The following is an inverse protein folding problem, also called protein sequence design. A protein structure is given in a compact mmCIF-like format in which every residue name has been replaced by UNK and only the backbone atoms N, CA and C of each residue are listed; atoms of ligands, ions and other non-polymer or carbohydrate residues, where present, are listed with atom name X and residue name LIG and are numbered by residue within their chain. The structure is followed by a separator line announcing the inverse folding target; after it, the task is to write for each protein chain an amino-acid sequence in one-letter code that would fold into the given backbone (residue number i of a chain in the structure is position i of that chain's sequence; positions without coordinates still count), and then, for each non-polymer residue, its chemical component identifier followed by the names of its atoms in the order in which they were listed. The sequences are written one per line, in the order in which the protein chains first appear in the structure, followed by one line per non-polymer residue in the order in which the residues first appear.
data_IF_050597221600
#
_entry.id   IF_050597221600
#
_cell.length_a   1.000
_cell.length_b   1.000
_cell.length_c   1.000
_cell.angle_alpha   90.00
_cell.angle_beta   90.00
_cell.angle_gamma   90.00
#
_symmetry.space_group_name_H-M   'P 1'
#
loop_
_entity.id
_entity.type
_entity.pdbx_description
1 polymer ?
#
# COMPACT_ATOMS: atom_id res chain seq x y z
N UNK A 1 3.50 -9.15 -17.35
CA UNK A 1 2.45 -8.31 -17.81
C UNK A 1 3.30 -6.93 -19.06
N UNK A 2 2.06 -7.23 -19.66
CA UNK A 2 2.64 -6.06 -20.94
C UNK A 2 3.15 -4.96 -20.42
N UNK A 3 3.97 -4.31 -21.03
CA UNK A 3 4.80 -3.00 -21.07
C UNK A 3 3.64 -1.99 -21.24
N UNK A 4 2.78 -1.73 -22.37
CA UNK A 4 1.91 -0.75 -21.76
C UNK A 4 1.42 -0.85 -20.62
N UNK A 5 0.88 -1.64 -20.07
CA UNK A 5 0.00 -1.57 -19.11
C UNK A 5 0.67 -1.01 -17.81
N UNK A 6 2.37 -1.60 -17.46
CA UNK A 6 3.01 -1.18 -16.26
C UNK A 6 3.72 0.12 -16.93
N UNK A 7 3.52 0.49 -18.21
CA UNK A 7 3.71 2.26 -18.22
C UNK A 7 2.69 2.82 -17.84
N UNK A 8 1.40 2.31 -18.25
CA UNK A 8 0.15 3.13 -17.83
C UNK A 8 -0.16 3.35 -16.54
N UNK A 9 0.58 2.20 -15.61
CA UNK A 9 0.56 1.50 -14.01
C UNK A 9 1.32 2.77 -13.47
N UNK A 10 2.72 3.02 -13.85
CA UNK A 10 3.78 3.78 -13.66
C UNK A 10 3.22 5.54 -13.88
N UNK A 11 2.71 5.84 -14.86
CA UNK A 11 2.20 7.42 -15.10
C UNK A 11 0.77 7.39 -14.42
N UNK A 12 0.37 6.75 -13.92
CA UNK A 12 -0.89 7.04 -12.80
C UNK A 12 -0.71 8.08 -11.95
N UNK A 13 0.33 7.59 -11.15
CA UNK A 13 0.76 8.82 -9.98
C UNK A 13 2.09 9.58 -10.50
N UNK A 14 2.34 9.44 -11.44
CA UNK A 14 3.92 10.20 -12.35
C UNK A 14 5.10 9.86 -11.59
N UNK A 15 4.98 8.83 -11.58
CA UNK A 15 6.36 7.91 -10.67
C UNK A 15 6.39 7.86 -9.65
N UNK A 16 5.51 8.45 -8.59
CA UNK A 16 5.24 8.29 -7.42
C UNK A 16 4.98 6.52 -7.29
N UNK A 17 5.30 6.32 -6.00
CA UNK A 17 4.32 5.45 -5.03
C UNK A 17 3.07 5.76 -4.84
N UNK A 18 2.25 5.14 -5.22
CA UNK A 18 0.60 5.16 -5.07
C UNK A 18 0.33 5.32 -3.71
N UNK A 19 1.29 4.64 -2.53
CA UNK A 19 0.96 4.77 -1.14
C UNK A 19 1.96 5.54 -0.55
N UNK A 20 3.08 5.22 -0.40
CA UNK A 20 4.41 7.14 0.76
C UNK A 20 4.39 7.87 -0.46
N UNK A 21 4.41 7.88 -1.64
CA UNK A 21 4.56 8.74 -2.53
C UNK A 21 5.80 9.19 -2.81
N UNK A 22 6.58 8.21 -2.64
CA UNK A 22 7.96 8.42 -2.48
C UNK A 22 8.09 8.33 -4.03
N UNK A 23 9.51 9.05 -4.70
CA UNK A 23 9.42 8.86 -6.11
C UNK A 23 10.15 7.50 -6.65
N UNK A 24 9.89 7.01 -7.34
CA UNK A 24 10.37 5.58 -7.82
C UNK A 24 10.70 5.38 -9.47
N UNK A 25 11.91 4.80 -9.59
CA UNK A 25 12.17 4.43 -11.15
C UNK A 25 11.25 3.50 -11.93
N UNK A 26 11.44 3.51 -12.69
CA UNK A 26 9.93 2.89 -13.88
C UNK A 26 10.26 1.15 -13.26
N UNK A 27 12.09 1.32 -13.68
CA UNK A 27 12.66 0.07 -13.80
C UNK A 27 12.79 -0.85 -11.72
N UNK A 28 12.17 -0.21 -10.85
CA UNK A 28 12.15 -0.27 -9.56
C UNK A 28 10.80 -0.69 -8.98
N UNK A 29 9.77 0.20 -9.86
CA UNK A 29 8.29 0.34 -9.62
C UNK A 29 7.48 -1.08 -9.56
N UNK A 30 6.95 -1.84 -8.78
CA UNK A 30 6.34 -3.02 -8.39
C UNK A 30 5.09 -2.95 -8.64
N UNK A 31 4.37 -3.62 -9.04
CA UNK A 31 2.70 -3.54 -9.70
C UNK A 31 2.27 -3.49 -8.23
N UNK A 32 0.98 -3.39 -7.56
CA UNK A 32 0.39 -4.15 -6.54
C UNK A 32 -1.31 -4.14 -7.11
N UNK A 33 -1.48 -5.23 -6.98
CA UNK A 33 -2.85 -5.59 -6.61
C UNK A 33 -3.72 -4.77 -5.07
N UNK A 34 -4.63 -3.68 -5.78
CA UNK A 34 -5.21 -2.89 -4.25
C UNK A 34 -5.48 -3.87 -3.66
N UNK A 35 -7.14 -4.81 -4.30
CA UNK A 35 -7.69 -5.83 -3.82
C UNK A 35 -6.89 -7.15 -4.02
N UNK A 36 -6.17 -7.89 -3.37
CA UNK A 36 -5.23 -8.83 -3.45
C UNK A 36 -5.85 -10.08 -4.15
N UNK A 37 -5.06 -10.55 -4.88
CA UNK A 37 -5.13 -11.56 -6.15
C UNK A 37 -5.52 -12.84 -5.49
N UNK A 38 -5.47 -13.28 -3.91
CA UNK A 38 -5.86 -13.88 -3.22
C UNK A 38 -6.92 -14.26 -2.46
N UNK A 39 -7.76 -13.24 -2.44
CA UNK A 39 -8.95 -12.04 -2.35
C UNK A 39 -9.82 -12.00 -2.89
N UNK A 40 -9.55 -11.27 -4.05
CA UNK A 40 -10.34 -10.81 -5.43
C UNK A 40 -11.97 -11.00 -5.46
N UNK A 41 -11.52 -12.42 -5.97
CA UNK A 41 -13.25 -13.16 -6.43
C UNK A 41 -14.12 -13.27 -4.95
N UNK A 42 -13.54 -13.37 -4.01
CA UNK A 42 -14.10 -13.78 -2.61
C UNK A 42 -15.08 -12.45 -2.47
N UNK A 43 -14.08 -11.44 -2.37
CA UNK A 43 -14.54 -10.03 -2.04
C UNK A 43 -15.45 -9.15 -3.02
N UNK A 44 -15.30 -9.44 -4.82
CA UNK A 44 -16.04 -9.12 -5.69
C UNK A 44 -17.30 -9.75 -5.09
N UNK A 45 -17.11 -10.88 -5.07
CA UNK A 45 -18.44 -11.86 -5.09
C UNK A 45 -19.51 -11.24 -4.28
N UNK A 46 -19.09 -11.55 -2.81
CA UNK A 46 -19.69 -10.85 -1.14
C UNK A 46 -19.50 -9.69 -1.30
N UNK A 47 -19.19 -8.89 -2.07
CA UNK A 47 -19.18 -7.07 -2.01
C UNK A 47 -18.73 -7.05 -0.74
N UNK A 48 -17.90 -7.41 -0.31
CA UNK A 48 -17.33 -6.74 1.47
C UNK A 48 -15.62 -6.55 1.11
N UNK A 49 -14.82 -5.23 2.12
CA UNK A 49 -13.56 -4.90 1.81
C UNK A 49 -13.31 -4.28 0.67
N UNK A 50 -14.55 -3.89 -0.15
CA UNK A 50 -14.01 -2.88 -1.58
C UNK A 50 -13.93 -1.56 -0.93
N UNK A 51 -13.04 -1.01 -1.66
CA UNK A 51 -12.34 0.33 -1.34
C UNK A 51 -14.20 1.14 -2.64
N UNK A 52 -14.41 2.46 -2.29
CA UNK A 52 -15.57 2.49 -2.96
C UNK A 52 -15.15 3.37 -4.19
N UNK A 53 -13.52 3.76 -4.43
CA UNK A 53 -13.32 3.71 -5.61
C UNK A 53 -12.88 2.82 -6.58
N UNK A 54 -13.07 1.30 -5.79
CA UNK A 54 -13.17 0.23 -6.67
C UNK A 54 -14.63 -0.46 -6.72
N UNK A 55 -15.65 -0.01 -6.28
CA UNK A 55 -17.20 -0.35 -6.31
C UNK A 55 -17.69 -1.32 -8.24
N UNK A 56 -16.85 -0.64 -8.67
CA UNK A 56 -17.31 -0.90 -9.84
C UNK A 56 -16.31 -2.10 -10.55
N UNK A 57 -15.63 -2.71 -10.08
CA UNK A 57 -14.66 -4.01 -10.40
C UNK A 57 -15.81 -5.29 -11.01
N UNK A 58 -15.53 -5.79 -11.68
CA UNK A 58 -16.12 -7.04 -11.75
C UNK A 58 -15.41 -8.20 -11.58
N UNK A 59 -16.08 -9.95 -11.48
CA UNK A 59 -14.87 -10.50 -11.37
C UNK A 59 -13.63 -11.26 -12.69
N UNK A 60 -14.01 -9.93 -13.56
CA UNK A 60 -13.37 -9.90 -14.84
C UNK A 60 -12.09 -8.71 -14.67
N UNK A 61 -12.20 -8.05 -13.41
CA UNK A 61 -11.32 -6.87 -13.41
C UNK A 61 -10.50 -7.07 -12.90
N UNK A 62 -9.40 -8.22 -12.14
CA UNK A 62 -8.44 -8.35 -11.64
C UNK A 62 -7.30 -7.69 -11.55
N UNK A 63 -6.97 -7.31 -13.07
CA UNK A 63 -6.01 -6.57 -13.33
C UNK A 63 -6.22 -5.47 -13.91
N UNK A 64 -7.46 -5.03 -14.00
CA UNK A 64 -8.01 -3.27 -14.50
C UNK A 64 -7.02 -2.75 -13.89
N UNK A 65 -6.88 -1.45 -14.89
CA UNK A 65 -5.91 -0.70 -13.93
C UNK A 65 -6.00 0.09 -12.66
N UNK A 66 -7.45 0.48 -12.45
CA UNK A 66 -8.32 1.06 -11.12
C UNK A 66 -7.42 0.02 -9.91
N UNK A 67 -7.74 -1.21 -10.71
CA UNK A 67 -6.82 -2.18 -9.15
C UNK A 67 -5.43 -2.58 -9.29
N UNK A 68 -4.90 -2.12 -10.14
CA UNK A 68 -3.59 -1.65 -10.31
C UNK A 68 -2.69 -0.29 -9.17
N UNK A 69 -1.39 -0.53 -8.94
CA UNK A 69 -1.42 0.31 -8.41
C UNK A 69 0.24 0.20 -7.97
N UNK A 70 1.10 1.49 -8.33
CA UNK A 70 2.72 1.63 -8.61
C UNK A 70 3.18 1.81 -6.93
N UNK A 71 3.92 0.85 -6.91
CA UNK A 71 4.58 0.72 -5.59
C UNK A 71 5.65 0.58 -5.28
N UNK A 72 6.68 0.98 -4.32
CA UNK A 72 8.01 0.99 -4.12
C UNK A 72 8.14 -0.31 -3.26
N UNK A 73 8.94 -0.58 -3.60
CA UNK A 73 9.39 -2.43 -3.14
C UNK A 73 8.77 -2.16 -1.71
N UNK A 74 9.46 -1.30 -0.30
CA UNK A 74 9.12 -1.12 0.55
C UNK A 74 7.55 -1.42 0.98
N UNK A 75 6.60 -0.48 0.59
CA UNK A 75 5.55 -0.60 0.27
C UNK A 75 4.40 -1.93 -0.06
N UNK A 76 5.36 -2.42 -0.87
CA UNK A 76 4.49 -3.53 -1.34
C UNK A 76 5.33 -4.40 -0.34
N UNK A 77 6.30 -5.02 -0.17
CA UNK A 77 6.69 -5.98 1.21
C UNK A 77 5.73 -5.76 2.08
N UNK A 78 5.38 -4.56 2.66
CA UNK A 78 4.51 -4.46 3.64
C UNK A 78 2.84 -4.64 3.51
N UNK A 79 2.65 -4.52 2.14
CA UNK A 79 1.12 -4.61 2.19
C UNK A 79 0.70 -5.88 1.43
N UNK A 80 1.88 -6.50 1.36
CA UNK A 80 1.53 -7.87 0.88
C UNK A 80 0.42 -8.25 0.47
N UNK A 81 -0.64 -9.23 0.82
CA UNK A 81 -1.98 -9.75 0.79
C UNK A 81 -2.94 -9.13 1.62
N UNK A 82 -2.76 -8.11 2.37
CA UNK A 82 -3.26 -7.32 3.12
C UNK A 82 -4.56 -6.58 2.15
N UNK A 83 -5.63 -5.84 2.56
CA UNK A 83 -6.46 -5.22 1.64
C UNK A 83 -6.25 -3.75 1.81
N UNK A 84 -6.91 -2.61 1.75
CA UNK A 84 -6.17 -1.31 2.24
C UNK A 84 -6.40 -0.93 3.96
N UNK A 85 -7.34 -1.28 4.05
CA UNK A 85 -7.85 -1.19 5.44
C UNK A 85 -6.82 -1.53 6.46
N UNK A 86 -6.27 -3.03 5.94
CA UNK A 86 -5.24 -4.00 6.62
C UNK A 86 -4.04 -3.43 6.63
N UNK A 87 -3.51 -2.78 5.68
CA UNK A 87 -2.25 -2.23 5.07
C UNK A 87 -2.13 -1.10 6.16
N UNK A 88 -3.39 -0.34 5.97
CA UNK A 88 -3.26 1.08 6.67
C UNK A 88 -3.31 1.03 8.12
N UNK A 89 -3.79 -0.32 9.07
CA UNK A 89 -3.76 -0.86 10.21
C UNK A 89 -2.33 -1.49 10.81
N UNK A 90 -1.58 -1.81 9.56
CA UNK A 90 -0.04 -2.39 10.10
C UNK A 90 0.39 -1.40 10.34
N UNK A 91 0.30 -0.64 9.53
CA UNK A 91 1.58 0.67 9.95
C UNK A 91 1.09 1.88 10.66
N UNK A 92 -0.34 2.04 11.11
CA UNK A 92 -0.77 2.87 12.16
C UNK A 92 0.10 1.91 13.83
N UNK A 93 0.42 0.44 13.30
CA UNK A 93 0.77 -0.04 14.61
C UNK A 93 2.62 -0.50 14.89
N UNK A 94 3.01 0.56 13.70
CA UNK A 94 4.49 0.47 13.52
C UNK A 94 5.69 0.92 14.92
N UNK A 95 5.12 1.96 15.67
CA UNK A 95 5.21 2.85 16.51
C UNK A 95 5.04 2.37 17.86
N UNK A 96 4.16 1.36 18.20
CA UNK A 96 3.64 0.65 19.58
C UNK A 96 4.86 -0.68 19.27
N UNK A 97 5.06 -1.22 17.98
CA UNK A 97 5.87 -2.25 17.84
C UNK A 97 6.91 -1.90 18.40
N UNK A 98 7.62 -1.00 17.73
CA UNK A 98 8.96 -1.06 17.99
C UNK A 98 9.46 -0.33 19.34
N UNK A 99 8.20 0.74 20.31
CA UNK A 99 8.51 0.58 21.29
C UNK A 99 7.98 -0.96 22.73
N UNK A 100 7.42 -1.75 22.00
CA UNK A 100 7.44 -2.97 22.68
C UNK A 100 8.90 -4.28 22.04
N UNK A 101 8.69 -4.17 21.10
CA UNK A 101 9.96 -5.30 20.74
C UNK A 101 11.16 -4.72 19.98
N UNK A 102 11.88 -3.75 20.47
CA UNK A 102 12.88 -2.84 19.34
C UNK A 102 13.68 -2.38 20.94
N UNK A 103 14.88 -2.32 21.27
CA UNK A 103 15.46 -1.99 22.41
C UNK A 103 15.99 -0.87 22.14
N UNK A 104 16.85 -1.09 21.02
CA UNK A 104 17.75 0.19 20.08
C UNK A 104 16.40 1.01 20.33
N UNK A 105 15.12 1.08 19.89
CA UNK A 105 14.67 1.92 19.76
C UNK A 105 13.90 2.50 21.09
N UNK A 106 13.58 1.90 22.38
CA UNK A 106 13.19 2.25 23.65
C UNK A 106 15.17 3.04 23.81
N UNK A 107 15.68 2.38 23.74
CA UNK A 107 17.00 3.07 24.13
C UNK A 107 17.32 4.88 23.80
N UNK A 108 16.93 4.60 22.40
CA UNK A 108 17.48 6.45 21.27
C UNK A 108 16.09 7.30 21.86
N UNK A 109 14.58 6.61 21.70
CA UNK A 109 13.83 7.54 22.53
C UNK A 109 14.16 8.06 23.44
N UNK A 110 14.52 6.82 24.95
CA UNK A 110 14.70 7.65 25.95
C UNK A 110 16.23 9.05 26.38
N UNK A 111 16.91 8.54 25.04
CA UNK A 111 18.24 9.59 24.76
C UNK A 111 17.52 10.55 24.62
N UNK A 112 16.57 11.15 23.81
CA UNK A 112 16.14 12.07 23.19
C UNK A 112 16.12 12.01 21.99
N UNK A 113 17.00 10.69 21.18
CA UNK A 113 17.36 10.73 19.88
C UNK A 113 16.09 11.12 18.67
N UNK A 114 15.13 10.53 19.33
CA UNK A 114 14.18 10.64 18.50
C UNK A 114 12.48 11.06 19.26
N UNK A 115 11.68 11.49 18.25
CA UNK A 115 10.32 11.66 18.42
C UNK A 115 9.35 11.22 17.85
N UNK A 116 8.43 10.53 18.39
CA UNK A 116 7.32 10.40 18.26
C UNK A 116 6.47 11.20 17.22
N UNK A 117 5.39 10.56 16.29
CA UNK A 117 4.75 11.31 15.61
C UNK A 117 3.13 10.35 15.53
N UNK A 118 2.21 10.45 16.53
CA UNK A 118 0.97 9.44 15.92
C UNK A 118 0.42 10.13 15.18
N UNK A 119 -0.23 9.86 14.03
CA UNK A 119 -0.93 10.42 13.33
C UNK A 119 -1.60 9.27 12.21
N UNK A 120 -3.00 9.87 11.42
CA UNK A 120 -3.83 8.91 10.59
C UNK A 120 -2.56 9.04 9.28
N UNK A 121 -3.07 7.42 8.91
CA UNK A 121 -1.71 7.38 8.12
C UNK A 121 -2.87 7.20 6.53
N UNK A 122 -2.59 8.09 6.03
CA UNK A 122 -3.19 8.28 3.98
C UNK A 122 -2.15 8.39 3.21
N UNK A 123 -2.73 6.99 2.66
CA UNK A 123 -2.03 7.07 1.22
C UNK A 123 -2.04 8.52 0.47
N UNK A 124 -0.86 7.74 -0.81
CA UNK A 124 -0.39 9.16 -1.59
C UNK A 124 -1.74 9.10 -2.46
N UNK A 125 -1.93 7.90 -2.86
CA UNK A 125 -3.77 8.08 -3.76
C UNK A 125 -4.36 8.57 -3.78
N UNK A 126 -4.60 8.75 -1.69
CA UNK A 126 -5.93 9.13 -1.27
C UNK A 126 -5.97 10.48 -1.31
N UNK A 127 -4.61 11.18 -1.54
CA UNK A 127 -4.75 12.75 -1.23
C UNK A 127 -5.50 13.97 -2.45
#
# INVERSE_FOLDING_TARGET
MRKEVRLQVYEKYQGHCGYCGETIEYKDMQVDHVIPQSEFYRKIDKKIGIPDFLSHLTPMDLNHIDNLMPSCRICNKWKDTFDIDGFRKQLSEQLDRLNNYSSNYRIAKKYGLIQETYKPIKFYFEK
#
